data_IF_365997708612
#
_entry.id   IF_365997708612
#
_cell.length_a   1.000
_cell.length_b   1.000
_cell.length_c   1.000
_cell.angle_alpha   90.00
_cell.angle_beta   90.00
_cell.angle_gamma   90.00
#
_symmetry.space_group_name_H-M   'P 1'
#
loop_
_entity.id
_entity.type
_entity.pdbx_description
1 polymer ?
#
# COMPACT_ATOMS: atom_id res chain seq x y z
N UNK A 1 25.60 -53.00 2.98
CA UNK A 1 24.63 -52.71 3.83
C UNK A 1 24.05 -53.65 4.50
N UNK A 2 23.23 -53.50 5.27
CA UNK A 2 22.54 -54.75 5.92
C UNK A 2 21.11 -54.12 5.53
N UNK A 3 19.83 -55.24 4.75
CA UNK A 3 19.08 -54.46 4.75
C UNK A 3 17.73 -53.63 4.75
N UNK A 4 17.71 -53.97 5.81
CA UNK A 4 17.22 -52.65 7.08
C UNK A 4 17.58 -51.20 7.01
N UNK A 5 19.11 -51.05 6.47
CA UNK A 5 19.47 -49.44 6.50
C UNK A 5 19.51 -48.76 5.16
N UNK A 6 19.44 -49.69 4.32
CA UNK A 6 19.12 -49.44 2.79
C UNK A 6 17.48 -48.77 3.05
N UNK A 7 16.29 -49.47 3.81
CA UNK A 7 15.57 -49.08 3.50
C UNK A 7 14.80 -47.95 4.75
N UNK A 8 15.82 -47.51 5.65
CA UNK A 8 15.33 -46.45 6.41
C UNK A 8 16.09 -45.04 5.77
N UNK A 9 17.14 -45.27 4.77
CA UNK A 9 17.90 -44.27 4.20
C UNK A 9 16.64 -44.07 3.29
N UNK A 10 15.97 -45.00 2.29
CA UNK A 10 14.90 -44.47 1.54
C UNK A 10 13.55 -43.90 1.95
N UNK A 11 13.69 -44.25 2.80
CA UNK A 11 12.30 -43.63 3.96
C UNK A 11 12.54 -41.87 4.11
N UNK A 12 13.67 -42.03 5.13
CA UNK A 12 14.36 -40.66 5.09
C UNK A 12 14.63 -39.34 4.11
N UNK A 13 14.73 -40.08 2.50
CA UNK A 13 14.69 -39.55 1.66
C UNK A 13 13.15 -39.25 1.16
N UNK A 14 12.44 -40.23 0.77
CA UNK A 14 11.30 -40.16 0.62
C UNK A 14 10.41 -39.05 1.27
N UNK A 15 10.73 -38.85 3.01
CA UNK A 15 9.84 -37.64 3.74
C UNK A 15 10.63 -36.10 3.30
N UNK A 16 11.77 -36.34 3.19
CA UNK A 16 12.18 -35.00 2.33
C UNK A 16 11.90 -34.73 1.16
N UNK A 17 11.87 -35.55 0.32
CA UNK A 17 10.80 -35.39 -0.61
C UNK A 17 10.00 -34.66 -0.49
N UNK A 18 9.22 -35.14 0.28
CA UNK A 18 7.34 -34.91 0.38
C UNK A 18 7.42 -33.40 1.18
N UNK A 19 8.52 -33.56 2.29
CA UNK A 19 8.43 -31.75 2.88
C UNK A 19 8.79 -31.03 2.12
N UNK A 20 9.95 -31.08 1.12
CA UNK A 20 10.03 -30.10 -0.07
C UNK A 20 9.26 -29.74 -0.83
N UNK A 21 8.25 -30.63 -1.25
CA UNK A 21 6.97 -30.61 -2.14
C UNK A 21 5.66 -29.64 -1.78
N UNK A 22 5.69 -30.15 -0.25
CA UNK A 22 5.04 -28.88 0.60
C UNK A 22 5.38 -27.50 0.63
N UNK A 23 6.17 -27.51 0.84
CA UNK A 23 6.88 -26.16 1.40
C UNK A 23 6.99 -25.10 -0.18
N UNK A 24 7.38 -26.15 -0.87
CA UNK A 24 7.11 -25.39 -2.88
C UNK A 24 5.78 -25.07 -3.18
N UNK A 25 4.63 -25.44 -2.82
CA UNK A 25 3.40 -25.94 -2.78
C UNK A 25 2.48 -24.21 -2.27
N UNK A 26 3.41 -24.75 -0.63
CA UNK A 26 2.69 -23.03 0.11
C UNK A 26 3.57 -21.81 -0.31
N UNK A 27 4.40 -22.04 -1.08
CA UNK A 27 5.27 -20.79 -1.40
C UNK A 27 4.87 -20.54 -2.97
N UNK A 28 3.41 -20.81 -3.47
CA UNK A 28 3.26 -20.78 -4.79
C UNK A 28 2.52 -19.13 -4.79
N UNK A 29 2.15 -18.28 -5.78
CA UNK A 29 1.41 -16.86 -5.48
C UNK A 29 -0.16 -17.74 -6.00
N UNK A 30 -1.19 -16.46 -5.17
CA UNK A 30 -2.22 -16.97 -5.28
C UNK A 30 -2.78 -16.10 -6.41
N UNK A 31 -3.70 -15.99 -6.79
CA UNK A 31 -4.55 -15.36 -8.03
C UNK A 31 -5.74 -15.29 -7.96
N UNK A 32 -6.35 -13.55 -7.64
CA UNK A 32 -7.74 -13.88 -7.17
C UNK A 32 -8.36 -12.63 -8.30
N UNK A 33 -9.29 -12.28 -8.59
CA UNK A 33 -10.16 -11.05 -9.30
C UNK A 33 -11.31 -11.00 -8.32
N UNK A 34 -11.88 -9.70 -8.06
CA UNK A 34 -12.67 -9.35 -7.17
C UNK A 34 -13.09 -8.17 -8.23
N UNK A 35 -14.66 -7.45 -8.37
CA UNK A 35 -14.94 -6.64 -8.64
C UNK A 35 -15.71 -6.00 -8.00
N UNK A 36 -15.23 -4.80 -7.51
CA UNK A 36 -16.16 -3.96 -6.39
C UNK A 36 -17.39 -2.59 -6.95
N UNK A 37 -18.26 -3.04 -6.87
CA UNK A 37 -19.15 -1.56 -7.39
C UNK A 37 -18.67 -0.18 -6.79
N UNK A 38 -18.88 0.45 -7.71
CA UNK A 38 -18.46 2.07 -7.66
C UNK A 38 -19.19 3.00 -7.27
N UNK A 39 -19.60 3.70 -6.16
CA UNK A 39 -20.22 4.92 -5.96
C UNK A 39 -20.28 5.65 -7.16
N UNK A 40 -19.65 5.70 -8.08
CA UNK A 40 -19.11 7.04 -8.73
C UNK A 40 -19.82 6.27 -10.17
N UNK A 41 -20.62 4.96 -9.84
CA UNK A 41 -20.94 4.20 -11.12
C UNK A 41 -19.85 3.08 -11.46
N UNK A 42 -20.45 1.96 -12.79
CA UNK A 42 -19.57 1.29 -13.07
C UNK A 42 -18.86 0.16 -11.83
N UNK A 43 -18.01 -0.47 -11.93
CA UNK A 43 -16.44 -1.11 -11.83
C UNK A 43 -15.62 -1.06 -11.36
N UNK A 44 -15.32 -1.24 -10.19
CA UNK A 44 -13.52 -1.30 -9.86
C UNK A 44 -13.15 -2.76 -9.97
N UNK A 45 -12.28 -3.30 -11.57
CA UNK A 45 -11.87 -4.68 -11.34
C UNK A 45 -10.64 -4.58 -11.12
N UNK A 46 -9.96 -5.61 -9.86
CA UNK A 46 -9.06 -5.70 -8.98
C UNK A 46 -8.53 -6.89 -9.14
N UNK A 47 -7.11 -7.08 -9.91
CA UNK A 47 -7.08 -8.56 -10.20
C UNK A 47 -5.72 -8.68 -9.31
N UNK A 48 -5.85 -9.38 -8.08
CA UNK A 48 -4.81 -9.17 -6.80
C UNK A 48 -3.51 -10.75 -7.02
N UNK A 49 -2.52 -10.60 -7.17
CA UNK A 49 -1.57 -11.55 -6.95
C UNK A 49 -0.68 -11.66 -5.50
N UNK A 50 -1.03 -12.64 -5.12
CA UNK A 50 -0.44 -12.88 -3.63
C UNK A 50 0.34 -13.89 -3.58
N UNK A 51 1.56 -12.40 -3.12
CA UNK A 51 3.02 -13.57 -2.99
C UNK A 51 3.26 -14.32 -1.59
N UNK A 52 3.38 -15.30 -0.67
CA UNK A 52 3.59 -16.14 0.22
C UNK A 52 5.19 -16.04 0.46
N UNK A 53 5.85 -14.87 1.48
CA UNK A 53 7.60 -15.08 1.30
C UNK A 53 7.22 -15.51 2.83
N UNK A 54 8.44 -16.33 2.80
CA UNK A 54 9.12 -16.88 4.33
C UNK A 54 8.96 -15.38 5.65
N UNK A 55 9.63 -14.27 5.40
CA UNK A 55 9.75 -13.18 6.16
C UNK A 55 8.59 -12.35 5.53
N UNK A 56 7.78 -12.21 4.70
CA UNK A 56 7.06 -11.22 4.60
C UNK A 56 6.04 -11.66 3.64
N UNK A 57 5.03 -11.08 3.12
CA UNK A 57 3.66 -11.36 2.25
C UNK A 57 3.42 -10.11 1.38
N UNK A 58 2.96 -10.24 0.17
CA UNK A 58 2.56 -9.23 -0.98
C UNK A 58 1.67 -9.42 -1.52
N UNK A 59 0.54 -8.62 -1.62
CA UNK A 59 -0.75 -8.29 -2.19
C UNK A 59 0.12 -7.19 -3.41
N UNK A 60 0.11 -7.42 -4.54
CA UNK A 60 -0.15 -6.56 -5.93
C UNK A 60 -1.39 -7.11 -6.59
N UNK A 61 -1.95 -5.58 -6.52
CA UNK A 61 -3.17 -5.36 -7.32
C UNK A 61 -3.09 -4.42 -8.18
N UNK A 62 -3.55 -4.92 -9.74
CA UNK A 62 -3.83 -4.41 -10.94
C UNK A 62 -5.73 -3.77 -11.02
N UNK A 63 -5.19 -2.44 -11.57
CA UNK A 63 -6.49 -1.80 -10.95
C UNK A 63 -7.36 -1.51 -12.43
N UNK A 64 -8.28 -2.46 -12.71
CA UNK A 64 -8.78 -1.66 -13.87
C UNK A 64 -10.75 -0.87 -13.60
N UNK A 65 -10.62 0.07 -14.01
CA UNK A 65 -12.38 0.67 -13.92
C UNK A 65 -13.07 0.18 -15.06
N UNK A 66 -14.11 -0.57 -14.51
CA UNK A 66 -15.13 -1.07 -15.90
C UNK A 66 -16.13 0.05 -15.68
N UNK A 67 -16.42 0.71 -16.84
CA UNK A 67 -17.70 1.96 -16.58
C UNK A 67 -19.06 1.06 -17.25
N UNK A 68 -19.93 1.28 -16.85
CA UNK A 68 -21.71 1.40 -16.90
C UNK A 68 -21.83 0.69 -18.31
N UNK A 69 -20.76 1.16 -19.22
CA UNK A 69 -20.87 1.39 -20.77
C UNK A 69 -20.24 -0.07 -21.21
N UNK A 70 -19.80 -0.57 -20.43
CA UNK A 70 -18.56 -1.98 -20.56
C UNK A 70 -17.37 -1.29 -20.67
N UNK A 71 -17.18 0.00 -21.22
CA UNK A 71 -15.46 0.42 -21.37
C UNK A 71 -14.49 0.13 -19.78
N UNK A 72 -13.31 -0.27 -20.04
CA UNK A 72 -12.58 -0.79 -19.49
C UNK A 72 -11.44 0.34 -19.56
N UNK A 73 -11.35 0.75 -18.40
CA UNK A 73 -10.09 1.67 -18.27
C UNK A 73 -8.76 1.00 -17.19
N UNK A 74 -7.36 0.71 -17.29
CA UNK A 74 -6.07 0.46 -16.47
C UNK A 74 -6.03 1.87 -15.95
N UNK A 75 -6.25 1.57 -14.64
CA UNK A 75 -5.72 3.01 -13.61
C UNK A 75 -4.28 2.82 -13.30
N UNK A 76 -3.69 1.74 -12.92
CA UNK A 76 -2.66 0.96 -12.28
C UNK A 76 -2.45 0.60 -11.14
N UNK A 77 -1.72 0.28 -10.72
CA UNK A 77 -0.97 -0.80 -9.33
C UNK A 77 -1.17 -0.38 -8.13
N UNK A 78 -1.45 -0.99 -7.24
CA UNK A 78 -1.24 -1.05 -5.52
C UNK A 78 -0.64 -2.54 -5.51
N UNK A 79 0.35 -1.65 -4.43
CA UNK A 79 1.13 -3.00 -3.83
C UNK A 79 1.27 -2.95 -1.56
N UNK A 80 0.38 -3.65 -1.24
CA UNK A 80 0.49 -4.06 0.51
C UNK A 80 1.49 -5.18 0.67
N UNK A 81 2.31 -4.66 1.11
CA UNK A 81 3.55 -5.70 1.83
C UNK A 81 3.40 -5.52 3.50
N UNK A 82 3.27 -6.92 3.67
CA UNK A 82 2.95 -6.96 5.16
C UNK A 82 1.73 -6.36 5.91
N UNK A 83 0.94 -6.50 5.26
CA UNK A 83 -0.66 -5.96 5.17
C UNK A 83 -2.09 -6.15 4.87
N UNK A 84 -2.96 -6.37 4.91
CA UNK A 84 -3.76 -7.02 4.13
C UNK A 84 -4.50 -5.84 3.24
N UNK A 85 -4.56 -6.30 2.21
CA UNK A 85 -5.36 -5.21 1.12
C UNK A 85 -7.01 -5.83 1.51
N UNK A 86 -7.92 -4.60 1.63
CA UNK A 86 -9.49 -4.09 1.66
C UNK A 86 -9.80 -4.35 0.56
N UNK A 87 -10.63 -5.14 0.41
CA UNK A 87 -11.72 -5.63 -0.72
C UNK A 87 -12.56 -4.61 -0.97
N UNK A 88 -13.05 -3.47 -0.66
CA UNK A 88 -14.02 -2.13 -0.24
C UNK A 88 -13.61 -0.63 -0.92
N UNK A 89 -12.28 -0.95 -1.54
CA UNK A 89 -11.88 0.72 -2.41
C UNK A 89 -12.55 0.81 -3.35
N UNK A 90 -12.98 2.25 -3.10
CA UNK A 90 -13.49 3.17 -3.58
C UNK A 90 -12.93 4.24 -4.65
N UNK A 91 -13.28 4.59 -5.59
CA UNK A 91 -12.81 5.93 -6.12
C UNK A 91 -13.52 7.24 -6.11
N UNK A 92 -13.12 8.09 -5.56
CA UNK A 92 -13.47 9.18 -4.57
C UNK A 92 -13.00 10.68 -5.73
N UNK A 93 -13.99 11.51 -6.06
CA UNK A 93 -13.68 12.57 -6.50
C UNK A 93 -13.56 13.64 -5.38
N UNK A 94 -12.63 14.31 -6.33
CA UNK A 94 -11.70 15.42 -5.45
C UNK A 94 -11.37 16.54 -6.96
N UNK A 95 -11.96 17.58 -6.68
CA UNK A 95 -11.95 18.48 -7.67
C UNK A 95 -12.41 18.03 -8.96
N UNK A 96 -12.24 18.11 -9.95
CA UNK A 96 -12.13 17.64 -11.34
C UNK A 96 -11.87 16.36 -11.39
N UNK A 97 -10.72 15.57 -11.01
CA UNK A 97 -10.60 14.41 -10.41
C UNK A 97 -11.00 13.29 -9.73
N UNK A 98 -10.58 12.27 -10.42
CA UNK A 98 -10.67 10.54 -9.32
C UNK A 98 -9.34 10.24 -9.10
N UNK A 99 -9.80 9.86 -7.77
CA UNK A 99 -8.98 9.58 -6.64
C UNK A 99 -9.09 8.00 -6.07
N UNK A 100 -7.96 7.08 -6.79
CA UNK A 100 -8.16 5.83 -6.04
C UNK A 100 -6.96 5.74 -5.33
N UNK A 101 -7.62 5.83 -3.46
CA UNK A 101 -6.25 5.18 -2.63
C UNK A 101 -5.66 4.11 -2.94
N UNK A 102 -4.40 3.92 -2.28
CA UNK A 102 -4.09 2.26 -3.10
C UNK A 102 -2.57 2.56 -1.57
N UNK A 103 -2.20 0.76 -1.42
CA UNK A 103 -1.36 0.63 -0.97
C UNK A 103 0.32 1.12 -2.00
N UNK A 104 1.13 0.90 -1.47
CA UNK A 104 2.90 1.35 -1.83
C UNK A 104 3.77 0.54 -1.14
N UNK A 105 5.03 0.79 -1.88
CA UNK A 105 6.24 -0.60 -1.17
C UNK A 105 6.15 0.37 0.44
N UNK A 106 6.94 -0.76 1.27
CA UNK A 106 7.08 -0.47 2.88
C UNK A 106 6.76 0.01 3.48
N UNK A 107 5.38 -0.08 3.30
CA UNK A 107 4.07 0.04 4.19
C UNK A 107 3.89 1.40 4.28
N UNK A 108 3.91 1.94 3.18
CA UNK A 108 3.25 3.44 2.69
C UNK A 108 2.16 3.43 1.68
N UNK A 109 1.58 4.15 2.16
CA UNK A 109 0.21 4.51 0.77
C UNK A 109 0.71 5.44 -0.64
N UNK A 110 -0.24 5.31 -1.70
CA UNK A 110 0.22 6.17 -2.26
C UNK A 110 -1.36 6.70 -3.25
N UNK A 111 -1.50 7.45 -3.72
CA UNK A 111 -2.57 7.92 -4.82
C UNK A 111 -2.68 7.53 -6.10
N UNK A 112 -3.92 6.93 -7.18
CA UNK A 112 -3.82 6.62 -8.49
C UNK A 112 -4.62 7.96 -9.09
N UNK A 113 -4.43 8.83 -9.06
CA UNK A 113 -5.32 10.17 -9.67
C UNK A 113 -5.54 10.58 -11.12
N UNK A 114 -6.69 10.36 -11.64
CA UNK A 114 -6.72 11.12 -13.09
C UNK A 114 -8.37 11.52 -13.40
N UNK A 115 -8.61 11.93 -14.85
CA UNK A 115 -9.54 11.71 -15.60
C UNK A 115 -9.73 10.96 -16.07
N UNK A 116 -11.18 10.25 -16.60
CA UNK A 116 -11.83 9.82 -17.06
C UNK A 116 -12.18 9.92 -18.85
N UNK A 117 -11.97 11.59 -18.86
CA UNK A 117 -12.18 12.12 -20.45
C UNK A 117 -10.55 12.12 -20.96
N UNK A 118 -9.88 12.53 -20.12
CA UNK A 118 -8.39 12.58 -20.51
C UNK A 118 -7.53 11.09 -21.25
N UNK A 119 -8.44 9.93 -19.81
CA UNK A 119 -7.58 8.84 -19.99
C UNK A 119 -6.21 9.02 -19.56
N UNK A 120 -5.49 9.63 -18.59
CA UNK A 120 -4.77 10.15 -17.99
C UNK A 120 -4.61 9.92 -16.75
N UNK A 121 -3.65 9.10 -16.24
CA UNK A 121 -3.66 8.83 -14.65
C UNK A 121 -2.30 8.46 -14.33
N UNK A 122 -2.20 9.11 -13.27
CA UNK A 122 -0.91 9.68 -12.66
C UNK A 122 -1.21 8.66 -10.99
N UNK A 123 0.70 8.22 -10.75
CA UNK A 123 1.01 7.70 -9.62
C UNK A 123 1.33 9.28 -8.53
N UNK A 124 0.79 9.21 -7.18
CA UNK A 124 1.81 10.01 -5.74
C UNK A 124 2.06 9.16 -4.79
N UNK A 125 3.01 8.44 -4.90
CA UNK A 125 3.41 8.08 -3.66
C UNK A 125 3.91 9.12 -2.37
N UNK A 126 3.29 8.94 -1.24
CA UNK A 126 3.72 9.47 -0.31
C UNK A 126 4.35 9.33 0.79
N UNK A 127 6.05 9.40 0.12
CA UNK A 127 6.94 9.12 0.68
C UNK A 127 7.57 9.90 1.72
N UNK A 128 8.22 9.41 3.41
CA UNK A 128 8.47 10.22 4.09
C UNK A 128 9.88 11.37 3.54
N UNK A 129 10.66 10.56 2.92
CA UNK A 129 11.90 11.95 2.27
C UNK A 129 10.77 12.88 1.58
N UNK A 130 9.70 12.55 0.79
CA UNK A 130 9.16 13.69 0.15
C UNK A 130 8.72 15.13 1.13
N UNK A 131 7.89 14.06 2.32
CA UNK A 131 7.10 15.22 3.16
C UNK A 131 8.73 15.78 4.17
N UNK A 132 9.75 15.30 4.50
CA UNK A 132 10.38 15.95 5.44
C UNK A 132 11.12 17.05 4.60
N UNK A 133 11.52 17.16 3.25
CA UNK A 133 12.14 17.37 2.23
C UNK A 133 11.43 19.03 2.16
N UNK A 134 10.02 18.82 2.54
CA UNK A 134 8.66 19.96 2.12
C UNK A 134 9.39 21.08 3.42
N UNK A 135 9.32 22.48 2.16
CA UNK A 135 9.29 23.72 2.78
C UNK A 135 8.94 23.89 4.00
N UNK A 136 7.75 23.48 4.29
CA UNK A 136 6.54 23.53 5.73
C UNK A 136 7.13 22.46 6.87
N UNK A 137 7.72 21.77 6.38
CA UNK A 137 7.89 20.41 7.56
C UNK A 137 9.15 20.81 8.15
N UNK A 138 10.00 21.62 7.20
CA UNK A 138 11.49 22.33 7.30
C UNK A 138 11.18 23.71 8.40
N UNK A 139 10.61 24.68 8.03
CA UNK A 139 9.79 25.78 8.65
C UNK A 139 9.46 25.61 10.11
N UNK A 140 8.63 24.39 10.26
CA UNK A 140 8.25 24.16 11.55
C UNK A 140 9.18 23.48 12.18
N UNK A 141 10.47 23.36 12.03
CA UNK A 141 11.81 22.32 12.46
C UNK A 141 11.33 21.24 13.21
N UNK A 142 10.51 20.46 12.67
CA UNK A 142 10.50 19.12 12.93
C UNK A 142 11.50 18.48 13.05
N UNK A 143 11.84 17.78 14.07
CA UNK A 143 12.98 16.69 14.66
C UNK A 143 12.55 15.00 13.82
N UNK A 144 13.01 14.64 13.07
CA UNK A 144 12.61 13.33 12.81
C UNK A 144 14.37 12.46 12.29
N UNK A 145 13.96 11.22 13.11
CA UNK A 145 15.07 10.49 12.27
C UNK A 145 15.12 9.38 10.90
N UNK A 146 15.12 10.31 9.78
CA UNK A 146 15.19 10.29 8.65
C UNK A 146 15.44 8.69 8.53
N UNK A 147 16.41 8.28 8.93
CA UNK A 147 17.52 6.67 8.29
C UNK A 147 16.90 5.52 9.83
N UNK A 148 15.83 5.87 10.63
CA UNK A 148 15.56 5.28 11.59
C UNK A 148 14.23 4.87 11.69
N UNK A 149 13.73 3.39 11.11
CA UNK A 149 12.11 2.27 11.32
C UNK A 149 11.93 2.87 12.69
N UNK A 150 10.63 3.42 12.67
CA UNK A 150 9.80 3.40 11.26
C UNK A 150 9.60 4.80 10.72
N UNK A 151 9.21 4.32 8.95
CA UNK A 151 9.26 5.50 7.97
C UNK A 151 7.87 5.01 7.46
N UNK A 152 6.38 5.35 8.17
CA UNK A 152 5.19 4.95 7.70
C UNK A 152 4.46 6.17 7.25
N UNK A 153 3.80 6.28 6.03
CA UNK A 153 2.95 6.83 5.43
C UNK A 153 1.25 6.16 5.03
N UNK A 154 0.36 6.92 5.61
CA UNK A 154 -1.20 5.90 5.81
C UNK A 154 -2.03 6.99 4.94
N UNK A 155 -2.55 6.82 4.05
CA UNK A 155 -3.68 7.69 3.76
C UNK A 155 -5.23 7.53 4.42
N UNK A 156 -5.31 8.72 5.59
CA UNK A 156 -6.07 8.21 6.57
C UNK A 156 -7.67 8.23 6.17
N UNK A 157 -7.76 9.47 5.31
CA UNK A 157 -8.99 9.57 4.31
C UNK A 157 -8.86 11.12 3.24
N UNK A 158 -10.12 10.68 2.51
CA UNK A 158 -9.58 11.84 1.32
C UNK A 158 -10.97 12.27 1.37
N UNK A 159 -11.18 13.78 2.29
CA UNK A 159 -12.68 14.64 1.94
C UNK A 159 -12.33 15.84 1.50
N UNK A 160 -13.26 16.25 1.15
CA UNK A 160 -13.60 18.24 1.36
C UNK A 160 -12.27 18.70 0.22
N UNK A 161 -11.84 17.59 -1.12
CA UNK A 161 -10.60 18.19 -1.64
C UNK A 161 -9.10 18.04 -1.31
N UNK A 162 -9.24 17.54 -0.13
CA UNK A 162 -8.47 17.24 0.94
C UNK A 162 -7.93 15.81 1.16
N UNK A 163 -6.34 15.12 0.82
CA UNK A 163 -5.87 14.18 1.34
C UNK A 163 -5.46 14.16 2.56
N UNK A 164 -5.83 13.41 3.85
CA UNK A 164 -5.03 13.57 4.94
C UNK A 164 -4.14 12.06 4.60
N UNK A 165 -3.05 12.26 4.77
CA UNK A 165 -1.68 11.47 5.37
C UNK A 165 -1.68 11.25 6.69
N UNK A 166 -1.71 10.17 7.24
CA UNK A 166 -0.17 9.72 8.48
C UNK A 166 0.96 9.72 8.47
N UNK A 167 1.67 10.49 9.14
CA UNK A 167 3.49 10.25 9.12
C UNK A 167 3.72 9.92 10.39
N UNK A 168 4.06 8.47 10.67
CA UNK A 168 4.59 8.23 11.38
C UNK A 168 6.21 7.86 11.26
N UNK A 169 7.59 8.80 12.37
CA UNK A 169 8.50 8.84 12.56
C UNK A 169 9.07 8.71 13.94
N UNK A 170 10.47 7.98 13.85
CA UNK A 170 10.95 7.89 14.87
C UNK A 170 11.62 9.02 15.51
N UNK A 171 11.90 9.66 16.60
CA UNK A 171 12.23 10.49 17.27
C UNK A 171 13.64 10.26 17.93
N UNK A 172 13.65 9.28 18.53
CA UNK A 172 14.86 9.31 19.43
C UNK A 172 16.01 8.02 18.91
N UNK A 173 17.02 8.10 18.80
CA UNK A 173 17.55 7.17 18.35
C UNK A 173 18.74 6.11 18.86
N UNK A 174 18.40 6.12 20.06
CA UNK A 174 18.38 4.90 21.60
C UNK A 174 17.45 4.27 21.54
N UNK A 175 15.99 4.61 21.47
CA UNK A 175 15.02 3.85 21.85
C UNK A 175 14.06 3.84 20.61
N UNK A 176 13.68 2.52 20.17
CA UNK A 176 12.98 2.51 18.92
C UNK A 176 11.59 2.49 19.14
N UNK A 177 10.71 2.38 20.53
CA UNK A 177 9.64 2.31 20.61
C UNK A 177 9.33 4.13 20.20
N UNK A 178 10.12 4.89 20.89
CA UNK A 178 9.60 6.67 20.50
C UNK A 178 9.24 6.93 19.41
N UNK A 179 8.30 6.99 18.90
CA UNK A 179 7.69 7.62 17.63
C UNK A 179 6.68 8.51 17.56
N UNK A 180 6.59 9.51 16.66
CA UNK A 180 5.69 10.24 16.73
C UNK A 180 4.81 10.82 15.51
N UNK A 181 3.82 11.06 15.48
CA UNK A 181 2.78 10.73 13.95
C UNK A 181 2.32 12.29 14.26
N UNK A 182 2.15 12.55 12.98
CA UNK A 182 1.80 13.43 12.20
C UNK A 182 0.29 13.67 10.95
N UNK A 183 -0.14 14.54 11.17
CA UNK A 183 -1.17 14.75 10.06
C UNK A 183 -0.88 15.50 8.79
N UNK A 184 -1.01 15.00 7.47
CA UNK A 184 -0.10 16.05 6.80
C UNK A 184 -1.42 16.12 5.63
N UNK A 185 -2.19 17.34 5.17
CA UNK A 185 -2.64 18.14 4.96
C UNK A 185 -2.34 18.13 3.35
N UNK A 186 -3.17 17.58 2.46
CA UNK A 186 -2.56 17.44 1.33
C UNK A 186 -3.54 17.97 0.08
N UNK A 187 -3.61 19.04 -0.41
CA UNK A 187 -4.64 19.57 -1.72
C UNK A 187 -4.37 19.62 -3.20
N UNK A 188 -5.22 18.63 -3.89
CA UNK A 188 -5.13 17.93 -5.10
C UNK A 188 -5.72 19.00 -6.31
N UNK A 189 -4.54 19.72 -6.49
CA UNK A 189 -5.10 20.27 -7.83
C UNK A 189 -4.31 19.47 -9.37
N UNK A 190 -2.93 19.99 -9.56
CA UNK A 190 -2.50 19.12 -10.44
C UNK A 190 -1.71 17.76 -10.06
N UNK A 191 -0.99 18.19 -8.86
CA UNK A 191 -0.17 17.13 -8.43
C UNK A 191 -0.58 17.52 -6.72
N UNK A 192 -0.40 16.85 -5.71
CA UNK A 192 -0.36 16.34 -4.56
C UNK A 192 0.23 17.49 -3.56
N UNK A 193 -0.09 18.66 -2.97
CA UNK A 193 1.07 19.73 -2.61
C UNK A 193 0.65 19.44 -1.06
N UNK A 194 1.67 19.58 0.40
CA UNK A 194 1.56 19.94 1.05
C UNK A 194 0.61 21.20 1.49
N UNK A 195 -0.27 21.43 2.69
CA UNK A 195 -0.89 22.88 2.97
C UNK A 195 -0.57 23.03 4.29
N UNK A 196 -1.02 21.34 4.96
CA UNK A 196 -0.79 21.66 6.65
C UNK A 196 -0.23 20.60 7.23
N UNK A 197 0.34 21.07 8.56
CA UNK A 197 1.01 20.23 9.57
C UNK A 197 0.53 20.31 10.82
N UNK A 198 -0.40 18.91 11.04
CA UNK A 198 -0.46 18.89 12.47
C UNK A 198 -0.31 17.45 13.20
N UNK A 199 -0.39 17.78 14.95
CA UNK A 199 -0.50 16.44 15.50
C UNK A 199 -1.48 15.69 15.08
N UNK A 200 -1.28 14.47 15.53
CA UNK A 200 -2.20 12.99 15.38
C UNK A 200 -2.88 13.52 16.45
N UNK A 201 -2.73 13.72 17.72
CA UNK A 201 -3.77 14.15 18.97
C UNK A 201 -4.51 15.61 19.11
N UNK A 202 -4.35 15.68 17.89
CA UNK A 202 -5.20 17.08 17.50
C UNK A 202 -6.49 17.38 17.04
N UNK A 203 -6.83 15.78 16.43
CA UNK A 203 -8.18 15.72 15.62
C UNK A 203 -9.13 15.58 16.03
N UNK A 204 -9.65 15.11 17.82
CA UNK A 204 -10.66 14.83 18.10
C UNK A 204 -10.70 15.82 19.40
N UNK A 205 -11.33 17.07 18.69
CA UNK A 205 -11.67 18.33 19.09
C UNK A 205 -12.83 19.19 18.73
#
# INVERSE_FOLDING_TARGET
MKKGCTIAILTILGIGIILISLVYLALQPEFKTVEINQNIGGKLVCKMEYYPDLHSWEYIINYEYKSQNGKTLNLGQGIYSGREWNEDEQLIKVNNLYVLKTGNFHGSDKIIYGDFKSKKWKEYEFTSNGIENDSLWKTKNIKSLYNYWPHRTFVSDIKNDQILVTYEYRIDSNNADLTEKKIIEYELIEKPVIKKITNYNTVYN
#
